data_IF_829434012615
#
_entry.id   IF_829434012615
#
_cell.length_a   1.000
_cell.length_b   1.000
_cell.length_c   1.000
_cell.angle_alpha   90.00
_cell.angle_beta   90.00
_cell.angle_gamma   90.00
#
_symmetry.space_group_name_H-M   'P 1'
#
loop_
_entity.id
_entity.type
_entity.pdbx_description
1 polymer ?
#
# COMPACT_ATOMS: atom_id res chain seq x y z
N UNK A 1 14.07 -4.41 7.62
CA UNK A 1 12.90 -4.74 7.69
C UNK A 1 12.08 -6.29 7.40
N UNK A 2 10.76 -6.15 7.92
CA UNK A 2 10.37 -7.66 7.88
C UNK A 2 10.10 -7.98 6.69
N UNK A 3 10.67 -8.89 5.78
CA UNK A 3 10.47 -9.06 3.92
C UNK A 3 9.22 -10.06 3.79
N UNK A 4 8.90 -11.12 5.21
CA UNK A 4 7.78 -11.64 5.18
C UNK A 4 6.75 -11.16 4.72
N UNK A 5 6.14 -9.64 6.00
CA UNK A 5 5.62 -8.73 6.50
C UNK A 5 5.43 -7.93 5.38
N UNK A 6 6.45 -7.77 4.93
CA UNK A 6 6.24 -6.72 3.44
C UNK A 6 5.40 -7.44 2.30
N UNK A 7 6.04 -8.94 2.23
CA UNK A 7 5.59 -9.67 0.78
C UNK A 7 4.07 -9.58 0.93
N UNK A 8 3.74 -9.95 2.35
CA UNK A 8 2.14 -10.51 2.68
C UNK A 8 1.74 -8.71 2.10
N UNK A 9 1.98 -7.85 2.74
CA UNK A 9 1.19 -6.65 2.81
C UNK A 9 1.14 -6.23 1.20
N UNK A 10 1.85 -6.14 0.94
CA UNK A 10 2.10 -5.59 -0.95
C UNK A 10 1.03 -6.92 -0.98
N UNK A 11 0.83 -7.99 -1.67
CA UNK A 11 -0.09 -9.26 -1.87
C UNK A 11 -1.59 -8.63 -1.39
N UNK A 12 -1.71 -8.49 -0.30
CA UNK A 12 -2.96 -7.71 0.23
C UNK A 12 -3.68 -6.30 -0.43
N UNK A 13 -2.62 -5.44 -0.39
CA UNK A 13 -2.71 -4.06 -0.81
C UNK A 13 -3.35 -4.27 -2.70
N UNK A 14 -2.20 -5.06 -3.14
CA UNK A 14 -2.59 -5.49 -4.84
C UNK A 14 -3.95 -6.16 -4.99
N UNK A 15 -4.42 -7.34 -3.83
CA UNK A 15 -5.57 -7.94 -4.27
C UNK A 15 -6.71 -6.88 -3.93
N UNK A 16 -7.22 -5.81 -2.83
CA UNK A 16 -7.45 -4.63 -2.50
C UNK A 16 -7.97 -3.64 -4.07
N UNK A 17 -6.57 -3.54 -4.79
CA UNK A 17 -6.37 -2.56 -6.27
C UNK A 17 -7.41 -2.79 -6.75
N UNK A 18 -7.13 -4.30 -7.20
CA UNK A 18 -7.66 -5.44 -8.19
C UNK A 18 -9.43 -5.36 -8.06
N UNK A 19 -9.14 -4.90 -7.08
CA UNK A 19 -10.88 -5.75 -6.46
C UNK A 19 -11.62 -4.29 -6.43
N UNK A 20 -11.04 -3.21 -6.22
CA UNK A 20 -11.52 -1.70 -6.71
C UNK A 20 -11.46 -0.73 -8.21
N UNK A 21 -10.78 -1.34 -8.86
CA UNK A 21 -10.47 -0.99 -9.95
C UNK A 21 -12.00 -0.55 -10.82
N UNK A 22 -11.60 0.90 -11.25
CA UNK A 22 -13.01 1.32 -12.14
C UNK A 22 -13.95 1.76 -11.53
N UNK A 23 -13.59 1.72 -9.76
CA UNK A 23 -15.04 2.09 -8.99
C UNK A 23 -14.60 3.27 -9.03
N UNK A 24 -13.49 4.02 -8.97
CA UNK A 24 -13.05 5.30 -8.43
C UNK A 24 -11.98 5.69 -9.40
N UNK A 25 -11.73 7.30 -9.97
CA UNK A 25 -10.71 7.71 -10.79
C UNK A 25 -9.45 7.53 -9.89
N UNK A 26 -9.36 8.36 -8.57
CA UNK A 26 -8.35 7.84 -7.62
C UNK A 26 -8.17 6.64 -7.56
N UNK A 27 -9.10 6.01 -7.64
CA UNK A 27 -7.98 3.95 -7.02
C UNK A 27 -7.43 3.80 -8.95
N UNK A 28 -8.13 3.97 -9.96
CA UNK A 28 -7.45 3.76 -11.23
C UNK A 28 -6.29 4.50 -11.50
N UNK A 29 -5.91 5.91 -10.91
CA UNK A 29 -4.86 6.34 -10.79
C UNK A 29 -3.95 5.85 -10.11
N UNK A 30 -4.57 5.27 -8.57
CA UNK A 30 -3.23 4.95 -7.90
C UNK A 30 -2.63 3.75 -8.17
N UNK A 31 -3.55 2.95 -9.10
CA UNK A 31 -2.93 1.96 -9.51
C UNK A 31 -2.07 1.47 -10.68
N UNK A 32 -2.03 2.97 -11.35
CA UNK A 32 -0.87 3.13 -12.46
C UNK A 32 0.52 3.95 -11.99
N UNK A 33 -0.13 4.33 -10.16
CA UNK A 33 1.26 4.99 -9.88
C UNK A 33 2.82 4.33 -9.68
N UNK A 34 3.19 4.87 -10.29
CA UNK A 34 4.56 4.27 -10.88
C UNK A 34 5.47 3.62 -9.08
N UNK A 35 5.20 4.99 -8.41
CA UNK A 35 6.52 4.63 -7.25
C UNK A 35 5.51 3.78 -6.41
N UNK A 36 4.29 3.55 -6.08
CA UNK A 36 3.60 2.29 -5.58
C UNK A 36 3.80 1.09 -6.44
N UNK A 37 3.18 1.11 -7.73
CA UNK A 37 3.99 -0.38 -8.50
C UNK A 37 5.30 -0.95 -8.33
N UNK A 38 6.40 0.17 -8.44
CA UNK A 38 7.37 -0.21 -7.78
C UNK A 38 8.19 -0.88 -6.65
N UNK A 39 7.19 -0.16 -5.80
CA UNK A 39 7.04 -0.46 -4.27
C UNK A 39 6.57 -1.53 -3.83
N UNK A 40 5.57 -2.13 -4.50
CA UNK A 40 4.68 -3.62 -4.35
C UNK A 40 5.39 -4.52 -5.00
N UNK A 41 6.25 -4.46 -6.66
CA UNK A 41 7.35 -5.25 -6.90
C UNK A 41 8.63 -5.45 -6.12
N UNK A 42 9.08 -4.57 -5.69
CA UNK A 42 10.17 -4.71 -4.65
C UNK A 42 10.26 -5.34 -3.32
N UNK A 43 8.80 -5.44 -2.99
CA UNK A 43 8.46 -5.84 -1.83
C UNK A 43 8.21 -7.63 -2.21
N UNK A 44 7.67 -7.74 -3.26
CA UNK A 44 7.11 -9.75 -3.30
C UNK A 44 8.57 -10.15 -3.85
N UNK A 45 9.57 -9.17 -4.41
CA UNK A 45 10.93 -9.79 -4.85
C UNK A 45 12.32 -9.64 -3.46
N UNK A 46 11.30 -9.60 -2.41
CA UNK A 46 12.41 -9.28 -0.59
C UNK A 46 13.72 -8.25 -1.04
N UNK A 47 13.14 -7.01 -1.98
CA UNK A 47 14.10 -5.87 -2.80
C UNK A 47 14.08 -4.82 -1.35
N UNK A 48 13.25 -4.59 -0.47
CA UNK A 48 13.48 -3.58 0.43
C UNK A 48 13.73 -3.98 1.62
N UNK A 49 15.16 -3.26 1.70
CA UNK A 49 16.06 -3.32 2.65
C UNK A 49 16.55 -1.94 3.35
N UNK A 50 15.43 -0.85 2.99
CA UNK A 50 15.82 0.73 3.21
C UNK A 50 14.31 1.00 3.41
N UNK A 51 14.12 2.06 4.38
CA UNK A 51 12.75 2.39 4.76
C UNK A 51 12.55 3.71 3.24
N UNK A 52 11.39 3.60 2.89
CA UNK A 52 10.99 4.72 2.01
C UNK A 52 9.45 5.17 2.07
N UNK A 53 9.54 5.82 1.58
CA UNK A 53 7.57 6.43 1.44
C UNK A 53 7.30 6.29 0.15
N UNK A 54 6.02 6.78 0.14
CA UNK A 54 5.59 6.61 -1.68
C UNK A 54 4.89 7.93 -1.74
N UNK A 55 5.00 8.79 -0.93
CA UNK A 55 4.19 10.28 -1.06
C UNK A 55 2.89 10.55 -1.00
N UNK A 56 1.86 9.39 -0.74
CA UNK A 56 0.49 9.53 -1.20
C UNK A 56 0.31 10.49 -0.01
N UNK A 57 1.14 10.68 1.41
CA UNK A 57 0.28 12.16 2.44
C UNK A 57 -0.58 12.30 2.30
N UNK A 58 -0.91 13.55 1.45
CA UNK A 58 -1.72 14.44 0.51
C UNK A 58 -2.55 14.03 0.01
N UNK A 59 -2.37 13.18 -0.68
CA UNK A 59 -3.14 12.52 -1.71
C UNK A 59 -4.50 11.86 -0.94
N UNK A 60 -3.84 11.17 0.23
CA UNK A 60 -4.68 10.40 0.94
C UNK A 60 -5.75 11.01 1.58
N UNK A 61 -5.95 12.38 1.81
CA UNK A 61 -6.28 13.51 2.48
C UNK A 61 -7.32 14.00 1.67
N UNK A 62 -7.21 14.10 -0.05
CA UNK A 62 -8.06 14.74 -1.21
C UNK A 62 -8.70 14.01 -1.76
N UNK A 63 -8.31 12.55 -1.63
CA UNK A 63 -8.91 11.91 -2.38
C UNK A 63 -10.17 10.65 -1.89
N UNK A 64 -10.76 10.36 -2.79
CA UNK A 64 -11.75 9.77 -2.11
C UNK A 64 -11.52 8.15 -1.69
N UNK A 65 -10.03 7.79 -1.51
CA UNK A 65 -10.00 6.44 -1.45
C UNK A 65 -10.20 5.76 0.03
N UNK A 66 -10.37 6.82 0.89
CA UNK A 66 -11.21 6.63 2.25
C UNK A 66 -12.29 6.05 2.30
N UNK A 67 -13.13 6.17 1.20
CA UNK A 67 -14.69 5.53 1.05
C UNK A 67 -14.42 3.73 0.46
N UNK A 68 -13.04 3.33 0.59
CA UNK A 68 -12.62 1.87 0.32
C UNK A 68 -12.04 1.57 1.37
N UNK A 69 -12.50 1.59 2.92
CA UNK A 69 -11.74 1.02 3.87
C UNK A 69 -10.93 -0.01 4.13
N UNK A 70 -11.12 -1.14 3.33
CA UNK A 70 -10.61 -2.55 3.17
C UNK A 70 -8.92 -1.98 2.43
N UNK A 71 -9.00 -0.52 1.28
CA UNK A 71 -7.99 -0.95 0.38
C UNK A 71 -7.14 0.35 1.08
N UNK A 72 -7.75 1.42 1.57
CA UNK A 72 -7.22 2.78 2.54
C UNK A 72 -6.38 1.75 3.83
N UNK A 73 -6.91 0.75 4.10
CA UNK A 73 -6.60 0.44 5.69
C UNK A 73 -4.86 -0.45 5.10
N UNK A 74 -5.48 -1.13 3.77
CA UNK A 74 -3.47 -1.85 3.14
C UNK A 74 -2.77 -0.72 2.85
N UNK A 75 -3.42 0.16 2.18
CA UNK A 75 -2.34 1.04 1.60
C UNK A 75 -1.51 1.77 3.08
N UNK A 76 -2.32 2.01 4.08
CA UNK A 76 -1.69 2.53 5.03
C UNK A 76 -0.83 1.66 6.08
N UNK A 77 -1.62 0.39 6.33
CA UNK A 77 -0.16 -0.44 6.57
C UNK A 77 0.90 -1.21 5.73
N UNK A 78 0.38 -1.05 4.41
CA UNK A 78 1.95 -1.11 3.63
C UNK A 78 2.75 0.02 3.25
N UNK A 79 2.56 1.53 3.97
CA UNK A 79 3.15 2.45 3.96
C UNK A 79 3.99 2.51 5.21
N UNK A 80 3.32 2.40 6.25
CA UNK A 80 3.83 1.78 7.63
C UNK A 80 4.90 1.11 7.99
N UNK A 81 4.66 -0.22 7.08
CA UNK A 81 5.78 -1.22 6.77
C UNK A 81 6.88 -0.59 6.00
N UNK A 82 6.92 -0.04 5.04
CA UNK A 82 7.75 0.52 3.86
C UNK A 82 8.79 1.87 4.71
N UNK A 83 7.92 2.32 6.03
CA UNK A 83 8.78 3.59 6.33
C UNK A 83 9.26 2.84 7.63
N UNK A 84 9.51 1.35 7.72
CA UNK A 84 9.90 0.80 8.89
C UNK A 84 9.09 0.77 10.08
N UNK A 85 7.92 1.16 10.13
CA UNK A 85 7.51 1.26 10.90
C UNK A 85 6.64 -0.21 11.53
N UNK A 86 6.26 -0.60 13.17
CA UNK A 86 5.74 -1.60 13.09
C UNK A 86 4.39 -1.46 12.75
N UNK A 87 3.50 -2.59 12.77
CA UNK A 87 1.89 -2.50 12.43
C UNK A 87 1.33 -2.06 13.83
N UNK A 88 1.02 -1.58 14.68
CA UNK A 88 0.13 -1.63 15.71
C UNK A 88 -1.46 -2.28 15.62
N UNK A 89 -0.80 -3.72 16.52
CA UNK A 89 -2.20 -4.49 16.30
C UNK A 89 -2.24 -5.48 14.90
N UNK A 90 -1.65 -6.48 14.91
CA UNK A 90 -1.81 -7.72 14.31
C UNK A 90 -3.15 -8.20 15.76
N UNK A 91 -4.42 -7.94 15.52
CA UNK A 91 -5.25 -8.57 16.30
C UNK A 91 -5.70 -9.90 15.04
N UNK A 92 -5.64 -10.73 15.73
CA UNK A 92 -6.21 -12.05 14.82
C UNK A 92 -7.23 -12.23 15.15
#
# INVERSE_FOLDING_TARGET
>A
MDAIKLKKYAQLLEGELKLNLGKSGDIDWLAQYPILLKALEDAKKGRIDEPRTLGLNRWIFESDIQSFAALSTRLTQFENLLRGWELSTETD
#
